data_IF_420950656683
#
_entry.id   IF_420950656683
#
_cell.length_a   1.000
_cell.length_b   1.000
_cell.length_c   1.000
_cell.angle_alpha   90.00
_cell.angle_beta   90.00
_cell.angle_gamma   90.00
#
_symmetry.space_group_name_H-M   'P 1'
#
loop_
_entity.id
_entity.type
_entity.pdbx_description
1 polymer ?
#
# COMPACT_ATOMS: atom_id res chain seq x y z
N UNK A 1 13.05 -5.15 -9.40
CA UNK A 1 14.02 -4.36 -10.50
C UNK A 1 13.84 -5.11 -11.78
N UNK A 2 13.82 -5.19 -12.39
CA UNK A 2 13.74 -6.21 -13.41
C UNK A 2 15.05 -5.44 -14.36
N UNK A 3 15.88 -6.67 -14.91
CA UNK A 3 17.83 -6.14 -15.35
C UNK A 3 17.49 -5.63 -16.80
N UNK A 4 16.36 -6.16 -17.96
CA UNK A 4 16.41 -5.77 -19.09
C UNK A 4 15.21 -4.88 -19.53
N UNK A 5 14.53 -4.10 -18.64
CA UNK A 5 13.29 -2.68 -19.09
C UNK A 5 14.05 -1.78 -19.39
N UNK A 6 13.96 -1.30 -20.66
CA UNK A 6 14.63 0.01 -21.37
C UNK A 6 14.47 1.00 -20.59
N UNK A 7 13.16 1.55 -19.64
CA UNK A 7 13.25 2.09 -18.87
C UNK A 7 12.55 1.74 -17.41
N UNK A 8 12.67 2.78 -16.93
CA UNK A 8 12.67 2.39 -14.69
C UNK A 8 12.07 3.45 -14.64
N UNK A 9 10.81 3.87 -13.99
CA UNK A 9 10.03 4.44 -13.15
C UNK A 9 10.74 4.48 -11.59
N UNK A 10 11.37 5.98 -11.02
CA UNK A 10 11.80 5.80 -9.99
C UNK A 10 10.81 6.20 -9.06
N UNK A 11 10.08 6.00 -7.73
CA UNK A 11 8.99 6.55 -7.22
C UNK A 11 10.05 7.04 -5.62
N UNK A 12 10.45 7.88 -5.45
CA UNK A 12 11.38 8.10 -3.94
C UNK A 12 10.05 9.58 -3.32
N UNK A 13 9.96 8.84 -1.88
CA UNK A 13 9.16 9.67 -1.04
C UNK A 13 10.35 9.74 0.18
N UNK A 14 10.03 11.39 0.73
CA UNK A 14 11.15 11.10 1.88
C UNK A 14 9.86 11.97 2.89
N UNK A 15 10.49 11.79 3.81
CA UNK A 15 9.47 12.04 5.50
C UNK A 15 10.68 12.43 6.13
N UNK A 16 10.13 13.49 7.12
CA UNK A 16 11.01 13.48 8.16
C UNK A 16 10.26 13.71 9.42
N UNK A 17 10.55 13.04 10.42
CA UNK A 17 10.04 13.24 11.37
C UNK A 17 10.19 14.33 12.53
N UNK A 18 9.58 15.35 12.76
CA UNK A 18 8.78 16.34 13.54
C UNK A 18 8.84 16.43 14.84
N UNK A 19 8.07 15.57 15.25
CA UNK A 19 7.98 15.10 16.76
C UNK A 19 8.82 13.99 17.15
N UNK A 20 8.99 13.97 18.95
CA UNK A 20 9.46 12.87 19.22
C UNK A 20 8.84 11.47 19.20
N UNK A 21 7.72 11.45 19.21
CA UNK A 21 6.63 10.03 18.72
C UNK A 21 5.65 10.81 18.24
N UNK A 22 6.13 10.82 16.25
CA UNK A 22 4.31 11.12 15.50
C UNK A 22 3.72 9.89 15.61
N UNK A 23 2.13 10.25 15.06
CA UNK A 23 1.74 9.14 14.59
C UNK A 23 1.88 8.20 13.76
N UNK A 24 1.60 6.63 13.71
CA UNK A 24 2.34 5.65 12.68
C UNK A 24 0.68 6.29 11.28
N UNK A 25 1.80 6.35 10.37
CA UNK A 25 1.17 6.79 9.03
C UNK A 25 1.03 5.95 7.95
N UNK A 26 0.17 5.63 7.35
CA UNK A 26 -0.42 4.68 6.45
C UNK A 26 0.57 4.92 5.18
N UNK A 27 1.25 4.74 4.10
CA UNK A 27 1.69 4.90 2.34
C UNK A 27 0.77 4.11 1.83
N UNK A 28 0.26 3.89 0.98
CA UNK A 28 -0.68 2.75 0.12
C UNK A 28 0.12 3.92 -1.46
N UNK A 29 0.77 2.67 -2.16
CA UNK A 29 0.64 2.82 -3.23
C UNK A 29 0.13 1.80 -4.50
N UNK A 30 -0.44 1.73 -5.59
CA UNK A 30 -1.12 1.17 -6.17
C UNK A 30 -0.27 1.58 -7.56
N UNK A 31 0.05 0.33 -8.12
CA UNK A 31 0.83 0.61 -9.59
C UNK A 31 -0.11 -0.26 -10.51
N UNK A 32 -0.62 0.14 -11.50
CA UNK A 32 -0.87 -0.55 -12.54
C UNK A 32 -0.32 -1.12 -13.36
N UNK A 33 -0.26 -2.19 -14.36
CA UNK A 33 0.64 -2.70 -15.15
C UNK A 33 -0.18 -3.30 -16.27
N UNK A 34 0.00 -2.83 -17.87
CA UNK A 34 -1.07 -3.54 -18.64
C UNK A 34 0.11 -4.24 -19.48
N UNK A 35 -0.09 -5.94 -19.87
CA UNK A 35 0.43 -6.44 -20.58
C UNK A 35 0.06 -6.03 -22.46
N UNK A 36 -1.16 -5.81 -22.69
CA UNK A 36 -1.57 -5.86 -23.86
C UNK A 36 -1.34 -3.86 -24.28
N UNK A 37 -1.46 -3.65 -25.92
CA UNK A 37 -1.59 -2.28 -26.69
C UNK A 37 -3.31 -2.04 -25.78
N UNK A 38 -4.12 -2.42 -25.80
CA UNK A 38 -5.36 -2.01 -25.49
C UNK A 38 -5.39 -0.64 -24.89
N UNK A 39 -6.42 -0.01 -25.05
CA UNK A 39 -6.33 1.26 -24.22
C UNK A 39 -6.65 1.22 -22.60
N UNK A 40 -6.40 1.52 -21.53
CA UNK A 40 -7.38 1.96 -20.34
C UNK A 40 -8.62 2.60 -20.49
N UNK A 41 -9.57 1.32 -19.96
CA UNK A 41 -10.76 1.56 -19.54
C UNK A 41 -10.99 2.46 -18.52
N UNK A 42 -11.66 3.64 -17.83
CA UNK A 42 -12.12 4.56 -16.51
C UNK A 42 -11.94 3.84 -15.32
N UNK A 43 -12.46 2.70 -15.81
CA UNK A 43 -12.60 1.47 -14.27
C UNK A 43 -11.61 0.63 -14.20
N UNK A 44 -10.21 0.36 -14.91
CA UNK A 44 -9.21 -0.13 -14.75
C UNK A 44 -8.53 0.93 -14.30
N UNK A 45 -8.58 2.48 -14.60
CA UNK A 45 -7.57 3.41 -14.32
C UNK A 45 -7.95 4.10 -12.75
N UNK A 46 -9.12 2.75 -11.96
CA UNK A 46 -9.70 3.36 -10.95
C UNK A 46 -9.40 2.36 -10.03
N UNK A 47 -8.84 1.41 -9.72
CA UNK A 47 -8.58 0.12 -9.65
C UNK A 47 -8.89 -0.41 -8.04
N UNK A 48 -9.17 1.02 -7.19
CA UNK A 48 -9.51 1.02 -5.92
C UNK A 48 -10.72 1.55 -5.50
N UNK A 49 -11.69 0.48 -4.99
CA UNK A 49 -12.97 1.26 -4.49
C UNK A 49 -13.32 1.45 -3.29
N UNK A 50 -12.54 1.48 -2.17
CA UNK A 50 -12.32 1.98 -1.09
C UNK A 50 -11.23 1.35 -0.13
N UNK A 51 -10.63 2.23 0.72
CA UNK A 51 -9.84 2.20 1.83
C UNK A 51 -10.26 2.03 3.06
N UNK A 52 -10.31 1.05 4.12
CA UNK A 52 -10.42 1.40 5.64
C UNK A 52 -9.18 1.16 6.62
N UNK A 53 -9.13 2.31 7.06
CA UNK A 53 -7.80 2.82 7.85
C UNK A 53 -8.24 1.91 9.11
N UNK A 54 -7.95 0.73 9.78
CA UNK A 54 -7.95 -0.19 11.29
C UNK A 54 -6.39 0.64 11.94
N UNK A 55 -7.27 1.39 13.02
CA UNK A 55 -6.32 1.21 13.98
C UNK A 55 -5.86 0.16 15.07
N UNK A 56 -6.58 -0.83 14.76
CA UNK A 56 -5.80 -2.28 15.55
C UNK A 56 -6.61 -3.24 14.49
N UNK A 57 -6.06 -4.48 13.70
CA UNK A 57 -6.13 -5.16 13.01
C UNK A 57 -6.81 -6.62 14.16
N UNK A 58 -7.73 -7.56 13.31
CA UNK A 58 -7.67 -9.06 13.49
C UNK A 58 -6.02 -9.62 14.30
N UNK A 59 -5.51 -9.37 13.73
CA UNK A 59 -4.08 -10.02 14.48
C UNK A 59 -3.58 -9.45 15.85
N UNK A 60 -4.07 -8.03 15.48
CA UNK A 60 -3.51 -7.05 16.90
C UNK A 60 -2.33 -6.49 16.68
N UNK A 61 -2.29 -6.33 15.64
CA UNK A 61 -1.02 -5.12 15.31
C UNK A 61 -1.64 -3.94 14.85
N UNK A 62 -1.01 -2.59 15.61
CA UNK A 62 -1.49 -1.39 15.70
C UNK A 62 -1.18 -0.60 14.28
N UNK A 63 -2.15 -0.24 13.73
CA UNK A 63 -2.60 -0.05 12.31
C UNK A 63 -2.84 -0.66 11.10
N UNK A 64 -3.69 -1.30 10.35
CA UNK A 64 -3.47 -1.73 9.09
C UNK A 64 -4.65 -1.22 8.33
N UNK A 65 -4.78 -1.89 6.90
CA UNK A 65 -6.04 -1.39 6.33
C UNK A 65 -6.70 -2.25 5.54
N UNK A 66 -7.77 -2.42 4.98
CA UNK A 66 -8.85 -3.09 4.39
C UNK A 66 -8.73 -2.23 2.90
N UNK A 67 -8.24 -2.79 1.93
CA UNK A 67 -8.38 -2.53 0.44
C UNK A 67 -9.41 -3.23 -0.10
N UNK A 68 -10.79 -3.10 -0.62
CA UNK A 68 -11.42 -3.22 -1.58
C UNK A 68 -11.38 -2.87 -2.66
N UNK A 69 -10.98 -3.87 -3.79
CA UNK A 69 -11.27 -3.37 -5.13
C UNK A 69 -12.19 -3.26 -5.94
N UNK A 70 -12.04 -2.42 -7.14
CA UNK A 70 -13.77 -2.19 -8.05
C UNK A 70 -14.02 -3.47 -8.75
N UNK A 71 -13.18 -4.39 -9.06
CA UNK A 71 -13.63 -6.48 -8.96
C UNK A 71 -14.47 -6.97 -7.74
N UNK A 72 -14.51 -6.40 -6.49
CA UNK A 72 -14.81 -6.77 -5.17
C UNK A 72 -13.37 -8.31 -4.60
N UNK A 73 -12.46 -7.88 -4.94
CA UNK A 73 -10.84 -8.57 -4.44
C UNK A 73 -10.92 -7.49 -3.07
N UNK A 74 -10.59 -8.50 -1.99
CA UNK A 74 -10.13 -7.50 -0.76
C UNK A 74 -8.65 -7.81 -0.18
N UNK A 75 -7.98 -6.90 -0.26
CA UNK A 75 -7.05 -7.22 0.77
C UNK A 75 -6.68 -6.41 1.90
N UNK A 76 -6.49 -7.20 2.83
CA UNK A 76 -6.16 -7.04 4.63
C UNK A 76 -4.41 -6.76 4.53
N UNK A 77 -4.36 -5.56 5.08
CA UNK A 77 -2.73 -5.18 4.65
C UNK A 77 -2.54 -5.20 6.60
N UNK A 78 -1.88 -6.05 7.03
CA UNK A 78 -1.60 -6.45 8.32
C UNK A 78 -0.16 -6.58 8.92
N UNK A 79 0.44 -5.45 9.41
CA UNK A 79 1.98 -5.02 9.58
C UNK A 79 2.45 -5.93 11.06
N UNK A 80 2.63 -7.27 11.37
CA UNK A 80 2.01 -8.41 12.30
C UNK A 80 3.12 -7.81 13.55
N UNK A 81 4.22 -6.94 12.95
CA UNK A 81 5.79 -7.05 13.42
C UNK A 81 6.28 -5.60 13.17
N UNK A 82 5.61 -4.20 12.74
CA UNK A 82 6.01 -2.90 12.97
C UNK A 82 6.60 -2.70 13.97
N UNK A 83 6.35 -2.96 15.21
CA UNK A 83 7.17 -2.31 16.10
C UNK A 83 8.47 -2.55 16.62
N UNK A 84 8.90 -3.49 15.74
CA UNK A 84 10.10 -4.20 15.65
C UNK A 84 10.31 -5.67 16.35
N UNK A 85 11.46 -5.77 17.32
CA UNK A 85 12.10 -6.95 17.53
C UNK A 85 11.51 -6.19 19.75
N UNK A 86 10.26 -6.94 20.07
CA UNK A 86 9.96 -7.07 20.71
C UNK A 86 10.47 -7.97 22.28
N UNK A 87 11.73 -8.63 21.60
CA UNK A 87 12.68 -9.07 22.60
C UNK A 87 13.05 -8.02 23.51
N UNK A 88 12.63 -7.78 24.61
CA UNK A 88 13.13 -7.64 26.06
C UNK A 88 13.83 -8.58 26.58
#
# INVERSE_FOLDING_TARGET
MNAEAEESTVMYAKKKRTAKNPGIELMITAMLHKTNDSNWTEEELSPIKSIEILEMTENGSPWGANITMNNGERYEIDFRDIDGKRTC
#
